data_IF_940887849754
#
_entry.id   IF_940887849754
#
_cell.length_a   1.000
_cell.length_b   1.000
_cell.length_c   1.000
_cell.angle_alpha   90.00
_cell.angle_beta   90.00
_cell.angle_gamma   90.00
#
_symmetry.space_group_name_H-M   'P 1'
#
loop_
_entity.id
_entity.type
_entity.pdbx_description
1 polymer ?
#
# COMPACT_ATOMS: atom_id res chain seq x y z
N UNK A 1 -17.15 49.97 16.88
CA UNK A 1 -16.16 48.45 17.29
C UNK A 1 -16.32 47.48 17.68
N UNK A 2 -17.08 46.78 16.91
CA UNK A 2 -17.71 45.44 16.60
C UNK A 2 -17.60 44.72 15.52
N UNK A 3 -15.90 44.76 14.90
CA UNK A 3 -16.22 43.70 13.52
C UNK A 3 -15.25 43.03 13.58
N UNK A 4 -14.30 42.52 14.83
CA UNK A 4 -13.21 41.47 15.07
C UNK A 4 -13.51 40.21 15.70
N UNK A 5 -14.68 39.96 15.85
CA UNK A 5 -14.92 39.04 16.64
C UNK A 5 -15.32 37.71 16.03
N UNK A 6 -15.90 37.37 14.48
CA UNK A 6 -16.56 36.17 13.79
C UNK A 6 -15.37 35.98 13.20
N UNK A 7 -14.02 35.92 12.96
CA UNK A 7 -12.96 35.65 12.26
C UNK A 7 -12.19 34.62 12.77
N UNK A 8 -12.32 34.61 14.00
CA UNK A 8 -11.24 33.58 14.92
C UNK A 8 -12.25 32.20 15.12
N UNK A 9 -13.06 31.72 14.37
CA UNK A 9 -13.27 30.55 14.85
C UNK A 9 -13.10 29.72 14.26
N UNK A 10 -12.41 29.70 12.96
CA UNK A 10 -12.22 28.78 11.64
C UNK A 10 -10.56 27.99 11.53
N UNK A 11 -9.94 27.36 13.06
CA UNK A 11 -8.70 26.62 12.70
C UNK A 11 -9.28 25.71 13.79
N UNK A 12 -10.35 24.91 13.24
CA UNK A 12 -10.40 23.30 14.01
C UNK A 12 -10.01 22.25 13.51
N UNK A 13 -8.51 22.21 13.93
CA UNK A 13 -7.74 21.09 13.30
C UNK A 13 -8.38 19.90 13.01
N UNK A 14 -8.48 19.79 11.83
CA UNK A 14 -9.34 18.48 11.24
C UNK A 14 -8.86 17.31 12.13
N UNK A 15 -9.44 17.09 13.08
CA UNK A 15 -9.19 15.88 13.70
C UNK A 15 -8.76 14.31 12.31
N UNK A 16 -7.43 14.37 12.97
CA UNK A 16 -6.87 12.96 11.95
C UNK A 16 -7.66 11.95 12.26
N UNK A 17 -8.58 11.24 11.39
CA UNK A 17 -9.69 10.52 10.79
C UNK A 17 -8.93 9.05 10.63
N UNK A 18 -7.85 9.16 10.93
CA UNK A 18 -7.41 7.41 10.71
C UNK A 18 -7.78 6.88 11.99
N UNK A 19 -7.67 5.03 12.10
CA UNK A 19 -8.82 4.20 12.90
C UNK A 19 -7.71 3.29 13.13
N UNK A 20 -7.29 2.86 14.37
CA UNK A 20 -6.44 1.76 14.95
C UNK A 20 -6.80 0.54 14.30
N UNK A 21 -6.07 0.18 13.85
CA UNK A 21 -6.21 -1.79 13.36
C UNK A 21 -5.40 -2.54 14.07
N UNK A 22 -6.01 -3.50 15.46
CA UNK A 22 -5.47 -4.07 15.61
C UNK A 22 -5.74 -6.22 15.14
N UNK A 23 -5.00 -6.46 14.27
CA UNK A 23 -4.60 -7.99 14.17
C UNK A 23 -4.43 -9.22 15.29
N UNK A 24 -4.85 -9.61 15.40
CA UNK A 24 -4.26 -10.94 16.66
C UNK A 24 -4.81 -12.10 15.90
N UNK A 25 -3.50 -12.84 16.14
CA UNK A 25 -3.44 -14.66 15.65
C UNK A 25 -3.61 -14.79 14.46
N UNK A 26 -4.02 -13.58 13.37
CA UNK A 26 -4.47 -14.00 12.23
C UNK A 26 -3.92 -15.71 11.17
N UNK A 27 -5.17 -16.21 11.47
CA UNK A 27 -4.82 -17.51 10.46
C UNK A 27 -5.71 -17.91 9.34
N UNK A 28 -4.98 -17.91 8.60
CA UNK A 28 -5.49 -18.56 6.91
C UNK A 28 -5.12 -19.54 6.42
N UNK A 29 -5.80 -20.18 5.30
CA UNK A 29 -5.74 -21.71 4.84
C UNK A 29 -6.33 -21.60 3.57
N UNK A 30 -6.04 -22.09 2.55
CA UNK A 30 -7.06 -22.47 1.03
C UNK A 30 -6.71 -23.82 0.93
N UNK A 31 -7.46 -24.54 1.02
CA UNK A 31 -7.24 -26.02 0.61
C UNK A 31 -6.04 -26.70 1.13
N UNK A 32 -6.08 -26.22 2.42
CA UNK A 32 -5.11 -27.22 3.27
C UNK A 32 -3.46 -26.41 3.08
N UNK A 33 -3.61 -25.58 2.25
CA UNK A 33 -2.38 -24.67 2.40
C UNK A 33 -2.69 -23.35 3.05
N UNK A 34 -1.42 -23.75 4.06
CA UNK A 34 -1.21 -21.92 4.92
C UNK A 34 -0.88 -20.83 4.18
N UNK A 35 -1.56 -19.54 4.26
CA UNK A 35 -1.38 -18.68 3.73
C UNK A 35 -1.03 -17.99 4.79
N UNK A 36 -1.55 -17.20 5.97
CA UNK A 36 -1.33 -16.35 6.79
C UNK A 36 -1.20 -17.84 8.25
N UNK A 37 -0.06 -17.40 8.88
CA UNK A 37 0.49 -18.33 10.24
C UNK A 37 0.36 -17.65 11.48
N UNK A 38 -0.43 -17.05 12.25
CA UNK A 38 -0.67 -16.33 13.26
C UNK A 38 0.01 -15.49 13.07
N UNK A 39 -0.61 -14.18 12.59
CA UNK A 39 -0.12 -12.99 12.16
C UNK A 39 -0.33 -11.77 13.51
N UNK A 40 0.37 -11.62 13.70
CA UNK A 40 0.22 -10.08 14.89
C UNK A 40 0.66 -8.38 14.19
N UNK A 41 -0.51 -7.53 14.54
CA UNK A 41 -0.17 -6.49 13.31
C UNK A 41 -1.01 -5.40 14.15
N UNK A 42 -0.51 -3.93 14.49
CA UNK A 42 -1.60 -3.47 15.01
C UNK A 42 -0.85 -2.12 14.40
N UNK A 43 -2.15 -0.81 13.53
CA UNK A 43 -2.20 0.23 12.95
C UNK A 43 -2.68 1.17 13.98
N UNK A 44 -1.81 2.29 14.32
CA UNK A 44 -2.20 2.93 14.96
C UNK A 44 -2.93 4.06 14.10
N UNK A 45 -3.57 4.95 14.41
CA UNK A 45 -4.24 5.71 13.73
C UNK A 45 -3.48 7.11 13.19
N UNK A 46 -3.94 6.98 11.88
CA UNK A 46 -3.14 8.21 10.83
C UNK A 46 -2.00 7.57 11.01
N UNK A 47 -0.94 6.36 11.08
CA UNK A 47 -0.03 5.62 10.69
C UNK A 47 -0.52 5.16 9.20
N UNK A 48 0.69 5.33 8.64
CA UNK A 48 1.19 4.36 6.90
C UNK A 48 2.04 3.37 7.08
N UNK A 49 1.54 2.14 7.22
CA UNK A 49 2.22 0.91 7.11
C UNK A 49 2.48 0.30 6.15
N UNK A 50 3.85 0.10 5.68
CA UNK A 50 3.81 -0.71 4.49
C UNK A 50 4.40 -2.41 4.73
N UNK A 51 3.39 -2.96 3.97
CA UNK A 51 3.95 -4.92 4.16
C UNK A 51 4.86 -5.13 3.03
N UNK A 52 5.70 -5.79 2.96
CA UNK A 52 6.58 -5.77 2.27
C UNK A 52 6.57 -7.50 2.15
N UNK A 53 7.38 -8.46 1.41
CA UNK A 53 7.55 -9.41 1.04
C UNK A 53 7.63 -10.40 -0.33
N UNK A 54 7.78 -11.55 -0.62
CA UNK A 54 8.23 -11.75 -2.15
C UNK A 54 6.82 -12.10 -2.50
N UNK A 55 6.72 -12.25 -3.81
CA UNK A 55 5.40 -12.79 -4.32
C UNK A 55 4.67 -14.20 -3.68
N UNK A 56 3.39 -14.15 -3.04
CA UNK A 56 2.66 -15.36 -2.55
C UNK A 56 3.13 -15.39 -1.13
N UNK A 57 3.57 -14.74 -0.10
CA UNK A 57 3.58 -14.52 1.41
C UNK A 57 2.70 -14.10 2.00
N UNK A 58 1.18 -14.09 1.32
CA UNK A 58 0.01 -13.64 1.67
C UNK A 58 -0.23 -12.08 2.27
N UNK A 59 0.89 -11.05 1.65
CA UNK A 59 0.40 -10.00 1.69
C UNK A 59 -1.02 -9.41 1.19
N UNK A 60 -1.70 -10.10 -0.31
CA UNK A 60 -3.20 -9.30 -0.52
C UNK A 60 -4.12 -10.14 0.44
N UNK A 61 -3.17 -11.31 0.90
CA UNK A 61 -4.88 -12.08 1.72
C UNK A 61 -4.57 -11.22 3.31
N UNK A 62 -3.56 -10.91 3.84
CA UNK A 62 -3.59 -10.01 4.86
C UNK A 62 -4.48 -8.73 4.24
N UNK A 63 -4.25 -7.68 3.75
CA UNK A 63 -4.92 -6.82 2.90
C UNK A 63 -6.50 -7.04 2.69
N UNK A 64 -7.12 -8.24 2.33
CA UNK A 64 -8.33 -8.82 2.05
C UNK A 64 -9.07 -9.17 3.44
N UNK A 65 -8.66 -9.83 4.12
CA UNK A 65 -8.77 -9.93 5.60
C UNK A 65 -9.13 -8.57 6.54
N UNK A 66 -8.25 -7.73 6.50
CA UNK A 66 -8.39 -6.51 7.37
C UNK A 66 -9.16 -5.43 6.56
N UNK A 67 -9.40 -5.83 5.12
CA UNK A 67 -10.70 -5.03 4.75
C UNK A 67 -12.28 -5.93 4.68
N UNK A 68 -11.83 -6.97 5.46
CA UNK A 68 -12.93 -7.50 5.66
C UNK A 68 -13.88 -8.43 4.24
N UNK A 69 -13.40 -8.48 3.71
CA UNK A 69 -13.70 -8.65 2.45
C UNK A 69 -13.67 -10.63 2.02
N UNK A 70 -12.78 -10.87 2.99
CA UNK A 70 -12.75 -12.77 3.25
C UNK A 70 -12.82 -12.12 5.09
N UNK A 71 -12.65 -13.76 5.47
CA UNK A 71 -13.10 -14.18 6.45
C UNK A 71 -11.78 -14.79 7.59
N UNK A 72 -11.42 -14.66 8.21
CA UNK A 72 -10.11 -15.75 8.56
C UNK A 72 -10.29 -16.80 8.90
N UNK A 73 -9.75 -17.87 9.56
CA UNK A 73 -10.36 -19.40 10.07
C UNK A 73 -9.73 -19.24 11.18
N UNK A 74 -8.46 -18.72 11.94
CA UNK A 74 -8.72 -18.06 13.64
C UNK A 74 -8.23 -16.77 13.43
N UNK A 75 -8.12 -16.21 14.67
CA UNK A 75 -7.47 -15.00 15.23
C UNK A 75 -8.90 -14.29 15.03
N UNK A 76 -8.46 -12.82 15.58
CA UNK A 76 -9.77 -11.63 15.31
C UNK A 76 -8.82 -10.18 14.75
N UNK A 77 -9.97 -9.67 14.30
CA UNK A 77 -9.84 -7.99 13.80
C UNK A 77 -10.55 -6.91 14.56
N UNK A 78 -9.71 -6.39 15.24
CA UNK A 78 -10.61 -5.29 16.22
C UNK A 78 -10.06 -4.17 15.61
N UNK A 79 -11.43 -2.98 15.00
CA UNK A 79 -11.36 -1.69 15.14
C UNK A 79 -11.64 -0.90 15.79
N UNK A 80 -10.76 0.13 16.28
CA UNK A 80 -10.84 1.15 17.20
C UNK A 80 -10.52 0.71 18.52
N UNK A 81 -11.33 1.66 19.65
CA UNK A 81 -11.93 0.24 21.05
C UNK A 81 -12.81 0.30 21.12
N UNK A 82 -13.96 0.32 20.08
CA UNK A 82 -15.80 0.55 20.05
C UNK A 82 -15.78 -0.74 19.48
N UNK A 83 -14.72 -1.73 18.67
CA UNK A 83 -15.00 -2.28 17.90
C UNK A 83 -16.03 -2.08 16.90
N UNK A 84 -16.19 -0.65 16.37
CA UNK A 84 -16.68 0.16 15.22
C UNK A 84 -16.08 -0.41 13.96
N UNK A 85 -16.81 -0.81 12.87
CA UNK A 85 -16.69 -0.84 11.65
C UNK A 85 -16.27 0.42 11.01
N UNK A 86 -14.57 0.97 10.45
CA UNK A 86 -14.00 2.14 9.66
C UNK A 86 -14.78 2.17 8.61
N UNK A 87 -15.20 2.92 7.91
CA UNK A 87 -15.15 3.59 6.27
C UNK A 87 -13.83 3.18 5.77
N UNK A 88 -13.71 2.16 5.28
CA UNK A 88 -12.68 1.42 4.58
C UNK A 88 -12.46 1.47 2.85
N UNK A 89 -11.96 2.07 2.52
CA UNK A 89 -11.59 1.72 0.97
C UNK A 89 -10.16 1.03 0.57
N UNK A 90 -10.77 0.49 -0.78
CA UNK A 90 -9.51 -0.42 -1.09
C UNK A 90 -8.85 0.27 -2.56
N UNK A 91 -8.05 0.12 -3.00
CA UNK A 91 -6.89 0.82 -4.09
C UNK A 91 -6.46 -0.51 -4.56
N UNK A 92 -6.54 -0.44 -5.87
CA UNK A 92 -6.03 -1.96 -6.44
C UNK A 92 -4.80 -1.59 -7.39
N UNK A 93 -3.93 -2.42 -7.85
CA UNK A 93 -2.96 -2.39 -8.80
C UNK A 93 -3.61 -2.15 -10.05
N UNK A 94 -5.19 -2.82 -10.51
CA UNK A 94 -5.73 -2.60 -11.57
C UNK A 94 -6.89 -1.01 -11.05
N UNK A 95 -6.56 -0.06 -11.88
CA UNK A 95 -7.66 1.05 -11.51
C UNK A 95 -9.45 0.54 -11.07
N UNK A 96 -9.18 -0.70 -11.47
CA UNK A 96 -10.58 -0.97 -11.74
C UNK A 96 -12.01 0.02 -11.96
N UNK A 97 -11.49 1.04 -12.87
CA UNK A 97 -12.58 2.24 -13.19
C UNK A 97 -13.74 1.48 -14.31
N UNK A 98 -15.25 1.44 -14.25
CA UNK A 98 -16.15 1.56 -15.11
C UNK A 98 -15.88 1.95 -15.89
N UNK A 99 -15.79 1.38 -17.39
CA UNK A 99 -14.98 1.52 -18.95
C UNK A 99 -16.55 1.98 -19.58
N UNK A 100 -17.64 2.27 -19.03
CA UNK A 100 -18.57 2.64 -19.74
C UNK A 100 -19.40 3.81 -18.85
N UNK A 101 -18.23 4.03 -17.93
CA UNK A 101 -18.64 5.67 -16.99
C UNK A 101 -17.53 6.32 -17.18
N UNK A 102 -17.87 7.60 -17.08
CA UNK A 102 -17.01 8.78 -17.43
C UNK A 102 -16.58 8.84 -16.13
N UNK A 103 -15.16 9.32 -15.87
CA UNK A 103 -14.17 10.13 -14.71
C UNK A 103 -14.92 10.85 -13.41
N UNK A 104 -15.44 11.46 -13.85
CA UNK A 104 -16.25 11.96 -12.89
C UNK A 104 -17.35 10.77 -12.33
N UNK A 105 -18.12 10.05 -13.13
CA UNK A 105 -19.01 9.32 -12.94
C UNK A 105 -18.60 7.95 -12.07
N UNK A 106 -17.31 8.22 -12.70
CA UNK A 106 -16.17 6.85 -11.48
C UNK A 106 -15.85 6.88 -9.95
N UNK A 107 -15.73 8.68 -9.80
CA UNK A 107 -15.39 9.30 -8.38
C UNK A 107 -16.57 9.23 -7.81
N UNK A 108 -17.55 9.49 -8.17
CA UNK A 108 -18.82 9.52 -7.55
C UNK A 108 -19.85 8.41 -7.35
N UNK A 109 -19.39 7.29 -7.82
CA UNK A 109 -19.68 5.97 -7.60
C UNK A 109 -20.46 5.79 -5.99
N UNK A 110 -21.64 5.60 -5.79
CA UNK A 110 -22.03 5.44 -4.23
C UNK A 110 -22.28 6.99 -3.51
N UNK A 111 -22.00 8.09 -3.89
CA UNK A 111 -22.21 9.34 -3.37
C UNK A 111 -23.69 9.99 -4.20
N UNK A 112 -24.29 10.80 -2.98
CA UNK A 112 -25.98 11.03 -3.49
C UNK A 112 -25.53 12.42 -3.87
N UNK A 113 -24.13 13.21 -4.35
CA UNK A 113 -24.34 14.29 -5.07
C UNK A 113 -23.00 14.58 -5.42
N UNK A 114 -22.40 14.71 -6.63
CA UNK A 114 -21.55 15.11 -7.68
C UNK A 114 -20.49 16.06 -7.29
N UNK A 115 -20.71 17.24 -6.17
CA UNK A 115 -19.90 18.23 -5.97
C UNK A 115 -18.54 17.65 -5.12
N UNK A 116 -18.55 16.84 -4.46
CA UNK A 116 -17.88 16.24 -3.64
C UNK A 116 -16.86 15.35 -4.87
N UNK A 117 -16.89 14.67 -5.47
CA UNK A 117 -16.26 14.34 -6.71
C UNK A 117 -15.33 14.75 -7.73
N UNK A 118 -16.14 15.94 -8.06
CA UNK A 118 -15.33 16.73 -8.85
C UNK A 118 -14.25 17.49 -7.90
N UNK A 119 -14.39 17.80 -6.39
CA UNK A 119 -13.19 18.52 -5.79
C UNK A 119 -12.22 17.19 -5.52
N UNK A 120 -12.60 16.33 -5.02
CA UNK A 120 -11.59 15.29 -5.13
C UNK A 120 -11.06 14.65 -6.53
N UNK A 121 -11.42 15.02 -7.49
CA UNK A 121 -10.62 15.30 -8.89
C UNK A 121 -9.35 16.03 -8.87
N UNK A 122 -9.99 17.67 -8.18
CA UNK A 122 -8.99 18.35 -8.22
C UNK A 122 -7.62 18.51 -7.46
N UNK A 123 -7.85 17.57 -6.40
CA UNK A 123 -6.92 17.19 -5.60
C UNK A 123 -6.32 15.94 -6.26
N UNK A 124 -6.38 15.16 -7.14
CA UNK A 124 -5.33 14.79 -7.84
C UNK A 124 -5.01 15.08 -9.67
N UNK A 125 -5.36 16.76 -9.38
CA UNK A 125 -5.23 17.38 -10.64
C UNK A 125 -6.07 17.06 -11.89
N UNK A 126 -6.80 16.72 -11.81
CA UNK A 126 -7.63 15.73 -13.25
C UNK A 126 -8.99 16.56 -13.59
N UNK A 127 -9.29 17.79 -12.33
CA UNK A 127 -10.70 18.31 -12.76
C UNK A 127 -11.18 18.36 -14.60
N UNK A 128 -10.30 19.06 -14.87
CA UNK A 128 -10.16 18.93 -16.59
C UNK A 128 -10.67 17.81 -17.18
N UNK A 129 -10.58 16.70 -16.75
CA UNK A 129 -10.97 15.58 -17.59
C UNK A 129 -11.68 14.61 -17.38
N UNK A 130 -12.93 15.56 -15.91
CA UNK A 130 -14.21 15.12 -15.40
C UNK A 130 -14.61 14.08 -16.30
N UNK A 131 -15.04 14.87 -17.65
CA UNK A 131 -15.77 14.73 -18.50
C UNK A 131 -15.54 13.44 -19.60
N UNK A 132 -13.86 13.43 -19.24
CA UNK A 132 -13.75 11.78 -20.53
C UNK A 132 -13.87 10.47 -20.08
N UNK A 133 -13.61 9.99 -20.79
CA UNK A 133 -13.64 8.20 -20.70
C UNK A 133 -12.53 7.46 -20.33
N UNK A 134 -12.72 6.84 -19.12
CA UNK A 134 -11.34 5.76 -18.58
C UNK A 134 -10.09 4.96 -19.94
N UNK A 135 -11.10 5.11 -21.01
CA UNK A 135 -9.84 4.60 -22.28
C UNK A 135 -9.10 5.52 -22.59
N UNK A 136 -9.52 6.90 -22.49
CA UNK A 136 -8.15 8.06 -23.19
C UNK A 136 -7.43 8.59 -22.24
N UNK A 137 -7.52 7.82 -20.86
CA UNK A 137 -6.56 8.24 -19.44
C UNK A 137 -5.10 7.83 -19.74
N UNK A 138 -4.23 8.03 -19.43
CA UNK A 138 -2.72 7.42 -19.37
C UNK A 138 -2.91 6.55 -18.05
N UNK A 139 -2.28 5.25 -17.96
CA UNK A 139 -2.43 4.45 -16.78
C UNK A 139 -2.26 5.30 -15.29
N UNK A 140 -0.66 6.09 -15.24
CA UNK A 140 -1.30 7.21 -13.89
C UNK A 140 -2.35 8.08 -13.86
N UNK A 141 -3.29 8.58 -15.05
CA UNK A 141 -4.25 9.31 -14.84
C UNK A 141 -5.15 8.45 -14.00
N UNK A 142 -5.47 7.26 -14.55
CA UNK A 142 -6.41 6.08 -14.21
C UNK A 142 -6.05 5.86 -12.75
N UNK A 143 -5.15 5.43 -12.52
CA UNK A 143 -4.77 5.67 -10.91
C UNK A 143 -4.88 6.34 -10.06
N UNK A 144 -4.67 7.95 -10.92
CA UNK A 144 -4.95 9.01 -9.88
C UNK A 144 -6.68 9.07 -9.76
N UNK A 145 -7.40 9.29 -10.74
CA UNK A 145 -8.92 8.73 -10.82
C UNK A 145 -9.06 7.10 -9.60
N UNK A 146 -8.35 6.83 -9.87
CA UNK A 146 -8.85 5.28 -8.97
C UNK A 146 -8.38 5.57 -6.78
N UNK A 147 -7.46 6.64 -6.92
CA UNK A 147 -7.12 7.00 -5.67
C UNK A 147 -8.14 8.37 -5.48
N UNK A 148 -8.53 8.92 -6.39
CA UNK A 148 -9.82 9.85 -6.11
C UNK A 148 -10.77 9.30 -5.48
N UNK A 149 -11.23 8.50 -6.45
CA UNK A 149 -12.40 7.66 -5.81
C UNK A 149 -12.56 7.16 -4.49
N UNK A 150 -11.73 6.64 -4.00
CA UNK A 150 -11.20 5.92 -3.32
C UNK A 150 -11.65 7.31 -1.97
N UNK A 151 -10.53 8.32 -2.06
CA UNK A 151 -10.88 8.98 -0.88
C UNK A 151 -11.98 10.14 -0.78
N UNK A 152 -12.65 9.91 -2.14
CA UNK A 152 -13.78 11.07 -1.80
C UNK A 152 -15.19 10.35 -0.90
N UNK A 153 -15.00 9.17 -0.44
CA UNK A 153 -15.76 8.98 1.09
C UNK A 153 -15.19 9.13 2.29
N UNK A 154 -13.83 9.88 1.92
CA UNK A 154 -13.18 10.66 2.87
C UNK A 154 -13.51 9.20 4.61
N UNK A 155 -11.80 8.19 3.80
CA UNK A 155 -11.85 6.70 4.85
C UNK A 155 -11.29 7.16 5.81
N UNK A 156 -11.53 6.57 6.80
CA UNK A 156 -10.69 6.21 7.89
C UNK A 156 -9.41 5.48 7.77
N UNK A 157 -9.76 4.14 7.09
CA UNK A 157 -8.66 3.56 6.78
C UNK A 157 -8.50 2.93 5.14
N UNK A 158 -7.35 3.48 4.63
CA UNK A 158 -7.10 3.22 3.37
C UNK A 158 -6.25 2.22 2.93
N UNK A 159 -6.82 1.11 2.23
CA UNK A 159 -5.67 -0.03 1.70
C UNK A 159 -5.16 0.17 0.46
N UNK A 160 -4.10 -0.14 0.07
CA UNK A 160 -3.54 0.04 -0.80
C UNK A 160 -2.83 -1.44 -1.79
N UNK A 161 -3.39 -2.08 -2.67
CA UNK A 161 -2.47 -3.50 -3.17
C UNK A 161 -1.91 -3.17 -4.63
N UNK A 162 -0.78 -3.34 -4.40
CA UNK A 162 0.26 -2.56 -5.30
C UNK A 162 -0.59 -1.66 -6.17
N UNK A 163 -0.80 -0.54 -5.57
CA UNK A 163 -1.04 0.57 -6.65
C UNK A 163 -0.18 1.33 -7.77
N UNK A 164 1.52 0.97 -7.27
CA UNK A 164 2.40 1.92 -8.26
C UNK A 164 2.97 0.60 -9.45
N UNK A 165 2.76 -0.56 -8.97
CA UNK A 165 3.46 -1.15 -9.58
C UNK A 165 3.44 -1.59 -11.35
N UNK A 166 2.10 -0.58 -12.12
CA UNK A 166 2.19 -0.60 -13.70
C UNK A 166 2.57 0.73 -13.97
N UNK A 167 2.79 1.74 -13.23
CA UNK A 167 3.69 2.87 -13.34
C UNK A 167 4.98 2.82 -13.91
N UNK A 168 5.69 3.84 -14.85
CA UNK A 168 6.72 4.11 -15.08
C UNK A 168 7.45 4.92 -14.22
N UNK A 169 9.03 5.17 -14.15
CA UNK A 169 9.07 5.47 -12.82
C UNK A 169 9.17 7.09 -12.60
N UNK A 170 8.74 7.83 -13.78
CA UNK A 170 8.66 9.40 -13.33
C UNK A 170 7.17 9.47 -12.77
N UNK A 171 6.56 8.90 -13.44
CA UNK A 171 4.81 8.66 -12.71
C UNK A 171 4.43 8.18 -10.97
N UNK A 172 5.29 7.15 -11.20
CA UNK A 172 5.54 6.20 -10.10
C UNK A 172 5.65 7.59 -8.84
N UNK A 173 7.26 8.70 -8.73
CA UNK A 173 7.10 9.50 -8.11
C UNK A 173 6.40 10.18 -8.00
N UNK A 174 5.24 10.54 -8.50
CA UNK A 174 4.67 12.15 -8.74
C UNK A 174 3.33 11.30 -8.01
N UNK A 175 3.11 9.73 -8.15
CA UNK A 175 1.93 9.41 -7.53
C UNK A 175 2.03 9.50 -5.91
N UNK A 176 3.14 9.10 -5.49
CA UNK A 176 4.13 8.82 -4.00
C UNK A 176 3.89 10.06 -3.78
N UNK A 177 4.13 10.63 -4.58
CA UNK A 177 4.21 12.48 -3.70
C UNK A 177 2.68 13.02 -3.15
N UNK A 178 1.92 12.17 -4.41
CA UNK A 178 0.72 12.70 -4.25
C UNK A 178 -0.33 11.90 -3.43
N UNK A 179 0.31 10.94 -2.74
CA UNK A 179 -0.61 9.75 -1.55
C UNK A 179 -0.24 10.07 -0.52
N UNK A 180 1.30 10.66 -0.71
CA UNK A 180 1.88 11.23 1.27
C UNK A 180 1.36 12.18 1.90
N UNK A 181 0.91 13.12 0.56
CA UNK A 181 0.81 14.14 0.56
C UNK A 181 -1.27 14.71 1.23
N UNK A 182 -1.63 14.27 0.34
CA UNK A 182 -3.18 14.08 0.73
C UNK A 182 -3.19 12.98 2.00
N UNK A 183 -2.25 11.64 2.48
CA UNK A 183 -2.58 11.02 4.09
C UNK A 183 -1.63 12.34 4.83
N UNK A 184 -0.78 13.04 4.72
CA UNK A 184 -0.44 14.01 6.00
C UNK A 184 -1.51 15.32 5.67
N UNK A 185 -2.23 15.39 4.86
CA UNK A 185 -3.67 16.50 5.27
C UNK A 185 -4.68 15.75 5.62
N UNK A 186 -4.91 14.60 5.49
CA UNK A 186 -6.43 14.30 5.79
C UNK A 186 -5.96 13.08 7.05
N UNK A 187 -5.49 12.26 7.13
CA UNK A 187 -4.42 11.72 8.33
C UNK A 187 -5.18 10.19 8.92
N UNK A 188 -5.76 9.81 7.96
CA UNK A 188 -6.24 8.43 7.70
C UNK A 188 -4.97 7.41 7.30
N UNK A 189 -5.35 6.44 8.39
CA UNK A 189 -4.35 5.02 8.69
C UNK A 189 -4.01 4.42 6.98
N UNK A 190 -3.00 4.03 7.27
CA UNK A 190 -3.13 3.78 5.74
C UNK A 190 -2.37 2.00 5.78
N UNK A 191 -2.50 1.21 4.74
CA UNK A 191 -1.78 -0.01 4.55
C UNK A 191 -1.38 -0.25 3.05
N UNK A 192 -0.33 -0.11 2.68
CA UNK A 192 0.13 -0.10 1.94
C UNK A 192 1.04 -1.60 1.62
N UNK A 193 0.49 -2.80 0.49
CA UNK A 193 0.97 -3.93 0.27
C UNK A 193 1.88 -3.39 -1.42
N UNK A 194 2.89 -3.71 -1.19
CA UNK A 194 4.37 -3.40 -2.36
C UNK A 194 4.86 -4.69 -2.05
N UNK A 195 5.60 -5.10 -3.10
CA UNK A 195 6.94 -5.99 -3.27
C UNK A 195 7.94 -4.44 -3.97
N UNK A 196 8.15 -3.38 -3.78
CA UNK A 196 9.40 -2.69 -3.54
C UNK A 196 9.57 -1.87 -2.36
N UNK A 197 10.92 -2.18 -2.32
CA UNK A 197 11.16 -1.83 -0.89
C UNK A 197 11.63 0.04 -0.73
N UNK A 198 11.90 0.37 -1.67
CA UNK A 198 12.00 1.47 -2.05
C UNK A 198 10.43 2.67 -2.16
N UNK A 199 9.54 2.03 -2.34
CA UNK A 199 8.21 2.31 -2.36
C UNK A 199 7.76 2.64 -0.56
N UNK A 200 7.83 0.82 -0.22
CA UNK A 200 7.46 1.44 1.44
C UNK A 200 8.48 2.13 2.60
N UNK A 201 9.95 2.29 2.42
CA UNK A 201 10.40 3.22 2.77
C UNK A 201 10.34 4.89 2.40
N UNK A 202 9.75 4.95 1.01
CA UNK A 202 9.32 6.66 1.02
C UNK A 202 8.12 6.50 1.57
N UNK A 203 7.32 5.88 1.53
CA UNK A 203 5.78 6.54 2.41
C UNK A 203 5.44 6.18 3.71
N UNK A 204 6.02 5.15 4.02
CA UNK A 204 5.63 4.27 5.39
C UNK A 204 6.05 4.76 6.68
N UNK A 205 5.57 4.91 7.30
CA UNK A 205 6.06 5.31 9.28
C UNK A 205 6.69 4.03 9.37
N UNK A 206 6.32 2.96 9.18
CA UNK A 206 6.87 1.29 9.39
C UNK A 206 6.49 0.32 8.45
N UNK A 207 7.64 -0.56 8.16
CA UNK A 207 7.41 -1.45 7.65
C UNK A 207 7.69 -3.26 8.13
N UNK A 208 6.88 -3.75 7.21
CA UNK A 208 6.43 -5.29 8.10
C UNK A 208 6.81 -5.69 7.30
N UNK A 209 7.77 -6.86 7.14
CA UNK A 209 7.89 -8.30 6.72
C UNK A 209 6.99 -9.34 6.34
N UNK A 210 6.80 -9.91 5.48
CA UNK A 210 5.75 -11.40 5.85
C UNK A 210 6.40 -12.15 4.64
N UNK A 211 6.73 -13.41 5.74
CA UNK A 211 8.04 -13.98 5.30
C UNK A 211 6.76 -15.89 5.78
N UNK A 212 6.89 -16.71 4.38
CA UNK A 212 6.12 -17.68 5.13
C UNK A 212 4.57 -18.01 5.71
N UNK A 213 4.11 -16.58 5.61
CA UNK A 213 2.86 -16.44 6.40
C UNK A 213 2.95 -15.79 7.43
N UNK A 214 4.21 -15.40 8.13
CA UNK A 214 4.62 -14.39 9.07
C UNK A 214 5.25 -13.49 9.16
N UNK A 215 5.14 -12.58 10.02
CA UNK A 215 5.83 -11.24 10.50
C UNK A 215 6.98 -11.51 10.44
N UNK A 216 8.14 -11.30 9.89
CA UNK A 216 9.74 -11.82 10.69
C UNK A 216 10.16 -10.36 10.79
N UNK A 217 9.56 -9.19 10.75
CA UNK A 217 10.42 -8.08 10.40
C UNK A 217 9.29 -6.78 10.78
N UNK A 218 8.97 -6.27 11.41
CA UNK A 218 8.56 -4.97 12.04
C UNK A 218 9.74 -3.48 12.17
N UNK A 219 9.56 -2.79 11.41
CA UNK A 219 10.71 -1.87 11.59
C UNK A 219 10.38 -0.23 11.34
N UNK A 220 10.60 0.44 12.35
CA UNK A 220 10.17 1.79 11.93
C UNK A 220 11.22 2.92 11.55
N UNK A 221 10.51 3.67 10.23
CA UNK A 221 11.23 4.42 9.62
C UNK A 221 11.29 5.66 10.08
N UNK A 222 12.70 5.92 11.20
CA UNK A 222 12.99 7.36 11.17
C UNK A 222 13.25 8.37 10.41
N UNK A 223 12.99 8.42 9.26
CA UNK A 223 13.61 9.47 8.29
C UNK A 223 12.15 10.35 8.35
N UNK A 224 12.73 11.72 8.57
CA UNK A 224 12.08 13.30 7.82
C UNK A 224 11.83 12.99 6.21
N UNK A 225 10.50 13.67 6.76
CA UNK A 225 9.65 13.77 5.40
C UNK A 225 10.54 15.06 4.70
N UNK A 226 10.08 15.46 3.20
CA UNK A 226 10.15 14.61 2.28
C UNK A 226 11.14 13.20 2.44
N UNK A 227 11.09 11.85 2.15
CA UNK A 227 12.22 10.96 2.33
C UNK A 227 12.99 10.99 0.21
N UNK A 228 14.20 11.97 0.42
CA UNK A 228 15.07 11.71 -0.85
C UNK A 228 15.52 10.52 -0.43
N UNK A 229 15.40 9.69 -1.56
CA UNK A 229 16.19 7.95 -2.80
C UNK A 229 17.51 8.52 -1.88
N UNK A 230 18.48 9.77 -2.37
CA UNK A 230 19.88 10.03 -2.10
C UNK A 230 20.43 10.60 -1.06
N UNK A 231 19.79 10.23 0.32
CA UNK A 231 20.01 10.19 1.53
C UNK A 231 20.76 9.16 2.15
N UNK A 232 21.83 8.93 2.16
CA UNK A 232 22.17 7.89 2.78
C UNK A 232 21.62 6.86 3.78
N UNK A 233 21.09 7.43 4.88
CA UNK A 233 20.52 7.01 5.99
C UNK A 233 19.06 6.01 5.10
N UNK A 234 17.96 5.99 3.89
CA UNK A 234 17.75 5.98 3.29
C UNK A 234 18.23 4.78 2.64
N UNK A 235 19.26 4.55 1.80
CA UNK A 235 20.00 3.63 1.39
C UNK A 235 20.63 2.66 1.89
N UNK A 236 21.07 3.02 3.44
CA UNK A 236 21.26 1.59 4.43
C UNK A 236 19.92 1.60 4.60
N UNK A 237 18.58 1.90 4.87
CA UNK A 237 17.29 1.41 5.21
C UNK A 237 17.02 0.50 3.84
N UNK A 238 17.35 1.05 3.04
CA UNK A 238 17.02 -0.21 1.58
C UNK A 238 17.40 -1.43 1.82
N UNK A 239 18.60 -1.17 1.73
CA UNK A 239 19.87 -2.45 1.87
C UNK A 239 19.63 -3.31 2.91
N UNK A 240 19.31 -2.52 4.73
CA UNK A 240 18.84 -3.88 5.45
C UNK A 240 17.96 -4.30 5.36
N UNK A 241 16.54 -3.99 4.18
CA UNK A 241 15.45 -4.40 4.45
C UNK A 241 15.71 -5.32 3.48
N UNK A 242 16.00 -4.72 2.02
CA UNK A 242 15.91 -6.03 1.15
C UNK A 242 17.10 -6.91 1.57
N UNK A 243 18.50 -6.73 1.87
CA UNK A 243 18.95 -7.95 2.62
C UNK A 243 17.95 -8.99 3.17
N UNK A 244 16.73 -8.45 4.02
CA UNK A 244 15.84 -9.49 4.80
C UNK A 244 15.00 -10.58 3.66
N UNK A 245 14.75 -9.22 2.81
CA UNK A 245 13.35 -9.82 1.72
C UNK A 245 14.22 -11.03 0.69
N UNK A 246 15.53 -11.04 0.63
CA UNK A 246 16.34 -11.64 -0.04
C UNK A 246 17.28 -12.95 0.21
N UNK A 247 17.08 -12.78 1.98
CA UNK A 247 17.62 -14.11 2.49
C UNK A 247 16.47 -15.17 2.54
N UNK A 248 17.12 -16.51 1.97
CA UNK A 248 16.46 -17.63 2.49
C UNK A 248 16.24 -17.75 3.98
N UNK A 249 15.17 -18.36 4.71
CA UNK A 249 15.57 -19.53 5.67
C UNK A 249 16.50 -20.60 4.85
N UNK A 250 17.56 -20.57 5.41
CA UNK A 250 18.38 -21.54 4.93
C UNK A 250 17.63 -23.23 5.38
N UNK A 251 17.09 -23.76 4.00
CA UNK A 251 16.94 -25.24 3.93
C UNK A 251 18.19 -25.81 4.65
N UNK A 252 17.78 -26.34 5.91
CA UNK A 252 18.93 -27.21 6.57
C UNK A 252 19.69 -28.52 5.39
N UNK A 253 20.79 -28.15 4.77
CA UNK A 253 21.49 -28.97 4.31
C UNK A 253 23.03 -28.60 5.07
N UNK A 254 22.74 -30.01 6.05
CA UNK A 254 24.25 -30.24 7.11
C UNK A 254 25.36 -29.54 6.15
N UNK A 255 26.42 -29.02 7.15
CA UNK A 255 27.91 -28.50 6.12
C UNK A 255 28.56 -29.51 6.14
N UNK A 256 28.14 -30.89 6.26
CA UNK A 256 29.34 -32.10 6.67
C UNK A 256 28.41 -33.07 5.90
N UNK A 257 28.83 -33.31 3.87
CA UNK A 257 29.06 -34.04 3.46
C UNK A 257 29.79 -33.73 2.17
N UNK A 258 30.75 -34.18 2.41
CA UNK A 258 31.74 -34.74 1.68
C UNK A 258 32.08 -34.10 0.34
N UNK A 259 33.39 -33.61 -0.55
CA UNK A 259 34.23 -33.25 -1.26
C UNK A 259 33.50 -34.41 -2.84
N UNK A 260 33.34 -33.81 -3.71
CA UNK A 260 32.86 -34.47 -4.96
C UNK A 260 33.04 -33.30 -6.23
N UNK A 261 34.11 -33.56 -6.42
CA UNK A 261 34.54 -33.37 -8.08
C UNK A 261 34.29 -31.82 -8.50
N UNK A 262 35.61 -31.05 -8.44
CA UNK A 262 35.92 -30.29 -9.16
C UNK A 262 36.15 -30.86 -10.44
N UNK A 263 35.72 -31.35 -11.43
CA UNK A 263 36.03 -31.22 -13.04
C UNK A 263 34.68 -31.40 -13.57
N UNK A 264 34.56 -29.87 -14.13
CA UNK A 264 34.02 -30.14 -15.67
C UNK A 264 33.45 -28.69 -15.73
N UNK A 265 34.74 -27.83 -16.00
CA UNK A 265 34.75 -26.50 -16.84
C UNK A 265 35.41 -27.26 -17.77
N UNK A 266 34.45 -26.82 -19.09
CA UNK A 266 34.72 -26.94 -20.74
C UNK A 266 33.22 -27.27 -21.52
N UNK A 267 32.56 -25.85 -21.25
CA UNK A 267 32.60 -26.31 -23.12
C UNK A 267 31.39 -24.56 -23.46
N UNK A 268 32.25 -23.57 -24.24
CA UNK A 268 31.57 -22.48 -24.68
C UNK A 268 30.96 -22.99 -26.04
N UNK A 269 29.75 -22.98 -26.09
CA UNK A 269 29.58 -22.96 -27.96
C UNK A 269 28.10 -22.80 -27.90
N UNK A 270 27.76 -21.10 -28.51
CA UNK A 270 26.67 -21.21 -29.93
C UNK A 270 25.32 -21.13 -29.16
N UNK A 271 24.66 -19.69 -29.45
CA UNK A 271 23.20 -19.32 -28.76
C UNK A 271 23.07 -18.88 -30.51
N UNK A 272 22.29 -19.49 -32.06
CA UNK A 272 21.91 -18.63 -32.70
C UNK A 272 20.47 -18.13 -32.36
N UNK A 273 20.02 -17.04 -32.48
CA UNK A 273 18.50 -16.94 -32.98
C UNK A 273 17.73 -17.31 -34.23
N UNK A 274 16.51 -17.51 -34.10
CA UNK A 274 15.93 -18.00 -34.92
C UNK A 274 14.28 -16.62 -34.88
N UNK A 275 14.23 -16.10 -35.67
CA UNK A 275 12.99 -15.29 -36.51
C UNK A 275 11.89 -15.73 -35.64
#
# INVERSE_FOLDING_TARGET
MQSNQVEQKNVQATAKRGIRVAVQGLFKSYAGREVLKSVDLTLEPGEFVAVVGRSGCGKSTLLRLIAELETADHGSLVFGEDNKRPETRIMFQDSRLLPWKRVLDNVALGLPKKDSALNSLKQVGLEERAGEWPAVLSGGQRQRVALARALVHDPELLLLDEPLGALDALTRIEMQQLIESLWQERGFTALLVTHDVQEAIALADRVVLIEDGRITLDERIALARPRARGNLAFAQLEEHILSRVLKQPASSTDPDSSLGDLSLLKSVHQFAWAV
#
